data_IF_458630984159
#
_entry.id   IF_458630984159
#
_cell.length_a   1.000
_cell.length_b   1.000
_cell.length_c   1.000
_cell.angle_alpha   90.00
_cell.angle_beta   90.00
_cell.angle_gamma   90.00
#
_symmetry.space_group_name_H-M   'P 1'
#
loop_
_entity.id
_entity.type
_entity.pdbx_description
1 polymer ?
#
# COMPACT_ATOMS: atom_id res chain seq x y z
N UNK A 1 16.56 3.85 23.65
CA UNK A 1 15.45 4.88 23.20
C UNK A 1 14.34 4.70 23.79
N UNK A 2 13.62 4.78 24.50
CA UNK A 2 12.27 4.72 25.02
C UNK A 2 11.24 5.25 23.77
N UNK A 3 10.49 4.25 22.81
CA UNK A 3 9.46 4.90 21.93
C UNK A 3 8.46 5.57 22.93
N UNK A 4 8.20 6.80 22.53
CA UNK A 4 6.73 7.37 22.39
C UNK A 4 5.52 6.89 22.61
N UNK A 5 5.05 6.71 23.37
CA UNK A 5 3.53 6.09 23.28
C UNK A 5 2.51 7.52 22.42
N UNK A 6 2.21 6.10 21.52
CA UNK A 6 1.83 7.55 20.53
C UNK A 6 0.18 8.06 21.10
N UNK A 7 -0.14 9.22 21.19
CA UNK A 7 -1.74 9.70 21.32
C UNK A 7 -2.58 8.74 21.11
N UNK A 8 -3.89 8.56 22.05
CA UNK A 8 -4.82 8.00 21.92
C UNK A 8 -5.63 7.98 21.08
N UNK A 9 -5.88 7.56 19.97
CA UNK A 9 -7.07 7.57 19.04
C UNK A 9 -8.36 8.42 19.76
N UNK A 10 -8.88 9.58 19.63
CA UNK A 10 -10.12 9.88 20.18
C UNK A 10 -10.50 9.11 19.37
N UNK A 11 -11.80 8.36 20.55
CA UNK A 11 -13.18 7.79 19.56
C UNK A 11 -14.04 9.10 19.25
N UNK A 12 -14.00 8.76 17.71
CA UNK A 12 -15.52 9.60 17.20
C UNK A 12 -16.49 9.69 17.91
N UNK A 13 -17.61 10.93 17.87
CA UNK A 13 -18.91 10.15 18.42
C UNK A 13 -20.03 10.10 17.20
N UNK A 14 -20.76 9.14 17.95
CA UNK A 14 -21.65 8.42 17.12
C UNK A 14 -22.43 9.51 16.22
N UNK A 15 -22.89 9.52 14.89
CA UNK A 15 -23.40 10.91 14.40
C UNK A 15 -24.96 11.34 14.99
N UNK A 16 -25.58 10.65 15.46
CA UNK A 16 -26.70 10.77 16.29
C UNK A 16 -26.51 11.97 17.59
N UNK A 17 -25.49 11.65 18.07
CA UNK A 17 -24.99 12.53 19.11
C UNK A 17 -24.40 13.89 18.62
N UNK A 18 -23.76 13.91 17.56
CA UNK A 18 -23.55 15.14 16.93
C UNK A 18 -24.24 15.63 16.09
N UNK A 19 -25.17 15.29 15.62
CA UNK A 19 -26.16 16.00 14.91
C UNK A 19 -26.96 16.87 15.61
N UNK A 20 -26.97 16.85 16.83
CA UNK A 20 -28.21 18.17 17.56
C UNK A 20 -26.62 19.22 17.93
N UNK A 21 -25.41 18.85 18.22
CA UNK A 21 -24.46 19.68 18.53
C UNK A 21 -23.73 20.17 17.02
N UNK A 22 -24.39 19.53 15.96
CA UNK A 22 -23.91 20.50 14.84
C UNK A 22 -25.00 21.20 13.92
N UNK A 23 -26.39 20.88 14.59
CA UNK A 23 -26.94 22.02 14.27
C UNK A 23 -26.77 23.24 14.66
N UNK A 24 -26.82 22.87 16.35
CA UNK A 24 -26.49 24.25 16.95
C UNK A 24 -24.80 24.81 16.43
N UNK A 25 -24.16 24.43 15.79
CA UNK A 25 -22.75 24.85 15.41
C UNK A 25 -22.99 25.11 14.29
N UNK A 26 -23.70 24.92 13.45
CA UNK A 26 -24.09 25.06 11.97
C UNK A 26 -24.58 26.55 12.18
N UNK A 27 -25.79 27.12 12.68
CA UNK A 27 -26.60 27.94 13.08
C UNK A 27 -25.51 29.10 13.92
N UNK A 28 -24.72 29.11 14.77
CA UNK A 28 -23.70 29.77 15.09
C UNK A 28 -21.99 30.06 13.90
N UNK A 29 -22.72 29.29 12.98
CA UNK A 29 -21.34 29.66 12.50
C UNK A 29 -20.97 31.00 10.98
N UNK A 30 -20.42 31.42 11.69
CA UNK A 30 -20.13 33.08 11.09
C UNK A 30 -18.88 33.09 10.11
N UNK A 31 -19.18 32.25 9.44
CA UNK A 31 -18.03 31.91 8.33
C UNK A 31 -16.93 32.26 8.48
N UNK A 32 -15.97 33.08 9.09
CA UNK A 32 -14.92 33.16 9.81
C UNK A 32 -13.86 32.30 9.84
N UNK A 33 -13.71 30.91 9.58
CA UNK A 33 -12.62 30.12 10.12
C UNK A 33 -12.74 29.47 8.49
N UNK A 34 -11.44 29.15 8.62
CA UNK A 34 -10.99 28.51 7.42
C UNK A 34 -10.80 28.77 6.02
N UNK A 35 -11.22 30.08 5.95
CA UNK A 35 -11.41 30.69 4.55
C UNK A 35 -12.58 31.24 4.06
N UNK A 36 -13.59 30.28 4.96
CA UNK A 36 -15.48 30.27 4.29
C UNK A 36 -15.64 28.67 4.13
N UNK A 37 -14.60 28.55 4.45
CA UNK A 37 -14.32 26.46 4.09
C UNK A 37 -15.17 25.57 5.09
N UNK A 38 -16.66 25.73 5.12
CA UNK A 38 -17.41 25.18 6.60
C UNK A 38 -17.13 23.64 6.18
N UNK A 39 -16.90 22.84 5.51
CA UNK A 39 -16.84 21.90 4.85
C UNK A 39 -15.63 21.24 5.73
N UNK A 40 -14.57 22.25 5.74
CA UNK A 40 -13.10 21.73 6.20
C UNK A 40 -13.08 22.37 7.72
N UNK A 41 -14.20 23.63 8.20
CA UNK A 41 -14.26 23.84 9.66
C UNK A 41 -15.24 22.74 9.72
N UNK A 42 -16.20 22.10 9.74
CA UNK A 42 -16.83 21.14 10.20
C UNK A 42 -16.03 20.01 10.88
N UNK A 43 -15.03 19.13 9.17
CA UNK A 43 -14.22 18.38 9.44
C UNK A 43 -13.36 18.20 10.82
N UNK A 44 -13.04 19.58 11.12
CA UNK A 44 -12.07 19.63 12.11
C UNK A 44 -12.75 19.81 13.21
N UNK A 45 -13.47 20.34 13.75
CA UNK A 45 -14.50 20.62 14.79
C UNK A 45 -15.43 19.18 14.85
N UNK A 46 -15.63 17.90 14.10
CA UNK A 46 -16.31 17.09 14.30
C UNK A 46 -15.19 15.40 14.11
N UNK A 47 -14.07 15.55 13.77
CA UNK A 47 -13.44 14.98 13.09
C UNK A 47 -13.83 13.72 12.25
N UNK A 48 -14.51 14.29 11.17
CA UNK A 48 -15.43 13.78 10.11
C UNK A 48 -14.64 13.22 8.63
N UNK A 49 -14.68 12.16 8.04
CA UNK A 49 -13.93 12.30 6.39
C UNK A 49 -14.72 13.19 5.92
N UNK A 50 -14.09 13.66 5.02
CA UNK A 50 -14.56 14.74 4.02
C UNK A 50 -15.68 14.69 2.97
N UNK A 51 -16.27 13.26 2.77
CA UNK A 51 -17.29 12.17 1.99
C UNK A 51 -18.50 12.87 2.98
N UNK A 52 -18.25 12.51 4.00
CA UNK A 52 -19.31 12.22 5.15
C UNK A 52 -19.93 13.65 6.02
N UNK A 53 -18.75 14.45 6.16
CA UNK A 53 -18.49 16.23 6.05
C UNK A 53 -19.59 16.68 5.10
N UNK A 54 -19.67 16.48 3.98
CA UNK A 54 -20.41 16.83 2.98
C UNK A 54 -22.00 16.34 2.98
N UNK A 55 -21.85 15.31 3.62
CA UNK A 55 -23.49 14.91 3.65
C UNK A 55 -24.19 15.20 4.64
N UNK A 56 -23.47 15.21 5.77
CA UNK A 56 -23.63 15.77 7.32
C UNK A 56 -24.59 17.00 7.09
N UNK A 57 -23.52 18.36 6.40
CA UNK A 57 -23.82 19.59 6.11
C UNK A 57 -25.06 19.92 5.01
N UNK A 58 -24.88 18.93 4.56
CA UNK A 58 -26.93 18.69 3.40
C UNK A 58 -27.97 18.34 3.96
N UNK A 59 -27.79 17.07 5.10
CA UNK A 59 -28.68 17.01 5.99
C UNK A 59 -29.51 17.93 6.81
N UNK A 60 -28.34 18.89 7.04
CA UNK A 60 -28.08 20.37 7.94
C UNK A 60 -28.78 21.06 7.10
N UNK A 61 -28.88 21.13 5.77
CA UNK A 61 -29.66 22.35 4.98
C UNK A 61 -28.99 23.39 4.76
N UNK A 62 -27.29 23.12 4.67
CA UNK A 62 -26.43 23.74 4.19
C UNK A 62 -26.56 24.00 2.96
N UNK A 63 -26.18 24.79 2.06
CA UNK A 63 -25.98 25.17 0.71
C UNK A 63 -24.83 25.07 0.05
N UNK A 64 -24.54 23.56 0.00
CA UNK A 64 -22.79 24.14 -0.98
C UNK A 64 -23.23 23.30 -2.02
N UNK A 65 -22.00 24.50 -2.79
CA UNK A 65 -22.18 24.62 -4.56
C UNK A 65 -21.82 22.95 -4.58
N UNK A 66 -22.24 23.07 -6.25
CA UNK A 66 -21.91 21.46 -6.34
C UNK A 66 -20.34 21.26 -6.89
N UNK A 67 -19.57 22.50 -7.38
CA UNK A 67 -18.22 22.31 -7.38
C UNK A 67 -17.62 22.48 -6.22
N UNK A 68 -17.90 22.99 -4.90
CA UNK A 68 -17.25 22.25 -4.20
C UNK A 68 -17.28 20.81 -3.34
N UNK A 69 -18.64 20.44 -3.91
CA UNK A 69 -18.56 18.75 -3.20
C UNK A 69 -17.73 18.25 -4.68
N UNK A 70 -17.89 18.51 -5.58
CA UNK A 70 -16.41 17.65 -6.67
C UNK A 70 -15.64 17.95 -6.61
N UNK A 71 -14.59 18.92 -5.69
CA UNK A 71 -13.85 19.23 -5.90
C UNK A 71 -12.95 18.54 -4.64
N UNK A 72 -14.14 18.18 -3.36
CA UNK A 72 -14.31 17.42 -2.07
C UNK A 72 -14.03 15.63 -2.91
N UNK A 73 -14.81 15.51 -4.05
CA UNK A 73 -14.90 14.14 -3.63
C UNK A 73 -13.49 13.70 -4.97
N UNK A 74 -12.93 14.44 -6.32
CA UNK A 74 -11.77 14.74 -6.61
C UNK A 74 -10.60 14.71 -5.54
N UNK A 75 -10.31 15.15 -4.81
CA UNK A 75 -9.52 14.77 -3.29
C UNK A 75 -9.62 13.73 -3.09
N UNK A 76 -10.46 13.18 -2.20
CA UNK A 76 -11.07 12.09 -1.91
C UNK A 76 -10.37 10.82 -2.71
N UNK A 77 -10.92 10.88 -3.99
CA UNK A 77 -10.23 10.20 -5.34
C UNK A 77 -8.88 10.35 -5.34
N UNK A 78 -8.23 11.08 -5.72
CA UNK A 78 -6.80 10.94 -6.04
C UNK A 78 -6.01 10.54 -4.58
N UNK A 79 -6.78 10.80 -3.39
CA UNK A 79 -6.20 9.94 -2.52
C UNK A 79 -6.01 8.59 -2.39
N UNK A 80 -7.29 7.90 -2.98
CA UNK A 80 -7.43 6.75 -2.32
C UNK A 80 -5.90 6.11 -4.28
N UNK A 81 -6.54 6.51 -5.34
CA UNK A 81 -5.46 6.17 -5.99
C UNK A 81 -4.42 6.66 -5.80
N UNK A 82 -3.44 7.15 -5.45
CA UNK A 82 -2.10 7.49 -4.70
C UNK A 82 -1.94 5.82 -3.48
N UNK A 83 -2.89 5.67 -2.86
CA UNK A 83 -2.65 4.54 -1.99
C UNK A 83 -3.01 3.83 -2.50
N UNK A 84 -3.21 3.46 -4.01
CA UNK A 84 -3.62 1.88 -4.53
C UNK A 84 -2.41 1.90 -5.16
N UNK A 85 -1.82 2.95 -5.74
CA UNK A 85 -0.64 3.25 -6.75
C UNK A 85 0.96 2.77 -5.50
N UNK A 86 1.28 3.24 -4.83
CA UNK A 86 1.35 3.10 -3.31
C UNK A 86 1.46 0.89 -2.76
N UNK A 87 0.79 0.62 -3.17
CA UNK A 87 0.07 -0.90 -2.98
C UNK A 87 0.80 -1.57 -3.82
N UNK A 88 0.10 -1.22 -5.00
CA UNK A 88 0.83 -1.88 -6.62
C UNK A 88 2.29 -1.94 -6.80
N UNK A 89 2.92 -0.84 -6.41
CA UNK A 89 4.48 -0.62 -6.86
C UNK A 89 4.90 -1.34 -5.46
N UNK A 90 4.64 -1.36 -4.47
CA UNK A 90 4.81 -2.53 -2.98
C UNK A 90 4.73 -3.92 -3.50
N UNK A 91 3.46 -4.13 -4.06
CA UNK A 91 3.64 -5.82 -4.45
C UNK A 91 4.75 -5.85 -5.71
N UNK A 92 4.36 -5.41 -6.83
CA UNK A 92 5.44 -5.46 -8.04
C UNK A 92 6.83 -5.59 -7.46
N UNK A 93 7.24 -4.67 -6.33
CA UNK A 93 8.67 -5.10 -5.93
C UNK A 93 8.57 -6.45 -4.83
N UNK A 94 7.64 -6.73 -4.20
CA UNK A 94 7.99 -7.85 -3.78
C UNK A 94 8.06 -9.14 -4.30
N UNK A 95 7.06 -8.94 -5.64
CA UNK A 95 7.47 -9.99 -7.03
C UNK A 95 8.42 -9.99 -7.79
N UNK A 96 9.28 -9.38 -8.05
CA UNK A 96 10.43 -9.21 -7.95
C UNK A 96 11.58 -10.23 -7.76
N UNK A 97 11.54 -9.89 -5.99
CA UNK A 97 12.50 -9.94 -5.34
C UNK A 97 12.16 -11.31 -5.18
N UNK A 98 10.55 -12.07 -4.94
CA UNK A 98 10.75 -13.92 -4.84
C UNK A 98 11.45 -14.54 -6.40
N UNK A 99 11.17 -13.28 -7.74
CA UNK A 99 11.36 -14.13 -9.02
C UNK A 99 13.20 -14.20 -9.00
N UNK A 100 13.85 -13.00 -8.47
CA UNK A 100 15.49 -12.78 -8.36
C UNK A 100 16.07 -14.03 -7.08
N UNK A 101 15.08 -13.84 -6.46
CA UNK A 101 15.21 -15.58 -5.22
C UNK A 101 15.20 -16.80 -5.65
N UNK A 102 14.13 -16.67 -6.97
CA UNK A 102 14.22 -18.40 -7.59
C UNK A 102 15.20 -18.22 -8.74
N UNK A 103 15.50 -17.41 -9.29
CA UNK A 103 16.28 -17.19 -10.71
C UNK A 103 17.91 -17.52 -9.80
N UNK A 104 18.66 -17.10 -8.58
CA UNK A 104 19.53 -17.38 -8.09
C UNK A 104 19.77 -18.96 -7.76
N UNK A 105 18.47 -19.38 -7.31
CA UNK A 105 18.23 -20.95 -6.70
C UNK A 105 18.17 -22.11 -7.90
N UNK A 106 17.91 -21.53 -9.21
CA UNK A 106 17.98 -22.51 -10.19
C UNK A 106 19.34 -22.87 -11.19
N UNK A 107 20.03 -21.26 -10.63
CA UNK A 107 21.22 -21.28 -11.39
C UNK A 107 22.39 -21.69 -10.83
N UNK A 108 22.49 -21.84 -9.16
CA UNK A 108 23.66 -22.13 -8.46
C UNK A 108 24.22 -23.64 -8.78
N UNK A 109 23.24 -24.53 -9.25
CA UNK A 109 24.20 -25.74 -8.84
C UNK A 109 24.38 -26.50 -10.14
N UNK A 110 24.47 -26.10 -11.58
CA UNK A 110 25.01 -26.79 -12.47
C UNK A 110 26.23 -26.10 -13.54
N UNK A 111 27.23 -27.11 -13.48
CA UNK A 111 28.30 -25.99 -14.30
C UNK A 111 28.96 -27.85 -15.00
N UNK A 112 29.77 -27.23 -16.31
CA UNK A 112 30.02 -28.32 -17.31
C UNK A 112 30.96 -29.66 -16.60
N UNK A 113 31.31 -29.23 -15.79
CA UNK A 113 32.36 -30.44 -14.53
C UNK A 113 31.13 -30.96 -14.07
N UNK A 114 30.23 -30.73 -13.43
CA UNK A 114 28.89 -31.14 -12.31
C UNK A 114 27.29 -30.69 -12.74
N UNK A 115 27.25 -32.38 -12.97
CA UNK A 115 25.98 -32.11 -13.24
C UNK A 115 25.35 -31.76 -12.26
N UNK A 116 25.40 -31.56 -11.17
CA UNK A 116 24.82 -30.88 -9.86
C UNK A 116 26.15 -30.07 -8.73
N UNK A 117 26.48 -29.41 -8.60
CA UNK A 117 27.38 -28.84 -7.63
C UNK A 117 26.45 -28.96 -6.10
N UNK A 118 27.04 -29.99 -5.20
CA UNK A 118 26.18 -29.87 -4.16
C UNK A 118 26.68 -28.69 -2.44
N UNK A 119 27.75 -28.00 -2.87
CA UNK A 119 28.82 -27.02 -2.54
C UNK A 119 29.75 -26.37 -2.88
N UNK A 120 30.76 -25.74 -2.02
CA UNK A 120 32.13 -25.47 -2.15
C UNK A 120 32.84 -24.96 -0.90
N UNK A 121 33.96 -25.62 -1.04
CA UNK A 121 34.72 -26.00 -0.02
C UNK A 121 35.17 -24.35 0.56
N UNK A 122 36.35 -24.28 1.34
CA UNK A 122 36.30 -22.88 2.27
C UNK A 122 37.06 -22.64 1.56
N UNK A 123 38.13 -22.60 0.03
CA UNK A 123 39.19 -22.30 -0.61
C UNK A 123 38.21 -22.45 -2.25
N UNK A 124 36.71 -21.93 -2.16
CA UNK A 124 36.12 -22.11 -3.17
C UNK A 124 35.84 -22.96 -4.22
N UNK A 125 37.04 -23.75 -4.21
CA UNK A 125 36.36 -24.93 -5.61
C UNK A 125 35.34 -25.65 -5.33
N UNK A 126 34.35 -25.81 -6.32
CA UNK A 126 32.99 -27.03 -6.26
C UNK A 126 33.28 -27.75 -6.14
N UNK A 127 32.38 -28.80 -5.62
CA UNK A 127 32.60 -30.35 -5.48
C UNK A 127 30.78 -30.53 -5.43
N UNK A 128 30.56 -31.87 -6.02
CA UNK A 128 29.58 -32.08 -6.44
C UNK A 128 29.15 -33.74 -7.42
N UNK A 129 28.19 -33.71 -8.25
CA UNK A 129 27.66 -34.94 -9.01
C UNK A 129 28.45 -34.32 -9.99
N UNK A 130 29.10 -35.41 -11.05
CA UNK A 130 29.98 -35.45 -12.32
C UNK A 130 29.28 -35.16 -12.96
N UNK A 131 29.06 -35.15 -14.19
CA UNK A 131 28.23 -35.73 -16.05
C UNK A 131 28.98 -37.70 -16.01
N UNK A 132 30.08 -38.03 -15.81
CA UNK A 132 30.62 -39.34 -15.68
C UNK A 132 29.89 -40.23 -15.00
N UNK A 133 30.16 -39.24 -13.36
CA UNK A 133 29.40 -40.55 -12.61
C UNK A 133 27.85 -40.50 -13.21
N UNK A 134 27.22 -39.94 -13.70
CA UNK A 134 26.19 -40.25 -13.90
C UNK A 134 25.59 -41.07 -15.49
N UNK A 135 26.65 -41.44 -16.03
CA UNK A 135 27.03 -42.24 -17.46
C UNK A 135 27.03 -41.52 -18.39
N UNK A 136 26.75 -39.92 -18.13
CA UNK A 136 26.40 -38.91 -19.57
C UNK A 136 27.16 -38.38 -19.47
N UNK A 137 27.34 -37.86 -21.19
CA UNK A 137 28.49 -37.57 -21.53
C UNK A 137 27.57 -35.66 -21.47
N UNK A 138 28.25 -34.99 -21.19
CA UNK A 138 28.09 -33.48 -20.65
C UNK A 138 26.93 -33.25 -22.58
N UNK A 139 27.15 -33.56 -23.43
CA UNK A 139 27.33 -33.13 -24.80
C UNK A 139 25.99 -34.26 -25.85
N UNK A 140 25.56 -34.95 -24.62
CA UNK A 140 25.03 -35.95 -25.98
C UNK A 140 23.56 -35.33 -26.41
N UNK A 141 24.03 -35.09 -27.96
CA UNK A 141 23.04 -34.10 -28.71
C UNK A 141 22.35 -35.59 -28.85
N UNK A 142 21.03 -35.79 -28.89
CA UNK A 142 19.80 -36.60 -29.53
C UNK A 142 19.97 -36.88 -30.84
N UNK A 143 21.07 -38.29 -31.48
CA UNK A 143 20.79 -38.55 -32.30
C UNK A 143 20.10 -39.73 -32.58
N UNK A 144 18.73 -39.57 -32.82
CA UNK A 144 17.37 -40.34 -32.82
C UNK A 144 18.01 -41.26 -34.38
N UNK A 145 18.15 -42.29 -34.22
CA UNK A 145 18.13 -43.06 -35.40
C UNK A 145 18.71 -42.98 -36.86
#
# INVERSE_FOLDING_TARGET
MKKGKGKAAKKAMKFAERKAKAEKWVAEYDGTPYGGDIIKAYRKKFAVDRMKAVAELQMLGVSLTKEQIDREKAAVKAYQDIQKAKKAKRRRLREQRKMQKSDIADYSEQDGTFYYIAGYTSGGAPYGVTWEEMGMSPYMEDCDD
#
